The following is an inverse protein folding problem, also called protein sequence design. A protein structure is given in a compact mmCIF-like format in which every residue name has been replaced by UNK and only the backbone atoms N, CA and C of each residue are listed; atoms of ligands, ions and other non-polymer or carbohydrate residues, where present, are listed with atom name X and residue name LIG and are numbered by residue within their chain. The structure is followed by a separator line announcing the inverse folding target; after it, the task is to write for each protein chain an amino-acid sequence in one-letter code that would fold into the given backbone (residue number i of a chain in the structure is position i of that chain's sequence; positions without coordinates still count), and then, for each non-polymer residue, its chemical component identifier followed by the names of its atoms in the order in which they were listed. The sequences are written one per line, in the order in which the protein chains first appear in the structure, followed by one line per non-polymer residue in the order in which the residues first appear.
data_IF_834557794990
#
_entry.id   IF_834557794990
#
_cell.length_a   1.000
_cell.length_b   1.000
_cell.length_c   1.000
_cell.angle_alpha   90.00
_cell.angle_beta   90.00
_cell.angle_gamma   90.00
#
_symmetry.space_group_name_H-M   'P 1'
#
loop_
_entity.id
_entity.type
_entity.pdbx_description
1 polymer ?
#
# COMPACT_ATOMS: atom_id res chain seq x y z
N UNK A 1 0.85 20.46 20.20
CA UNK A 1 0.87 20.52 18.69
C UNK A 1 0.09 19.51 17.95
N UNK A 2 -0.31 19.88 17.07
CA UNK A 2 -2.06 19.44 16.20
C UNK A 2 -1.10 19.16 15.33
N UNK A 3 -2.53 17.94 14.85
CA UNK A 3 -2.44 16.56 13.52
C UNK A 3 -3.30 16.58 13.02
N UNK A 4 -3.60 17.08 11.34
CA UNK A 4 -4.85 16.13 10.84
C UNK A 4 -5.59 15.25 10.79
N UNK A 5 -6.46 14.61 11.80
CA UNK A 5 -6.89 13.41 11.86
C UNK A 5 -7.75 13.08 9.92
N UNK A 6 -7.79 13.80 9.32
CA UNK A 6 -8.36 13.58 7.85
C UNK A 6 -7.44 14.23 6.86
N UNK A 7 -7.50 13.76 5.88
CA UNK A 7 -6.65 14.32 5.05
C UNK A 7 -7.75 15.58 4.30
N UNK A 8 -7.29 16.88 4.01
CA UNK A 8 -8.00 17.96 3.64
C UNK A 8 -7.24 18.91 2.79
N UNK A 9 -8.10 19.55 1.98
CA UNK A 9 -6.98 20.72 1.20
C UNK A 9 -7.20 21.65 2.02
N UNK A 10 -6.03 22.03 2.22
CA UNK A 10 -5.13 23.46 2.61
C UNK A 10 -5.75 24.49 1.81
N UNK A 11 -6.59 25.58 2.73
CA UNK A 11 -7.17 26.41 1.23
C UNK A 11 -6.68 27.80 1.79
N UNK A 12 -6.53 29.06 1.06
CA UNK A 12 -6.24 30.15 1.31
C UNK A 12 -6.99 31.01 2.24
N UNK A 13 -8.17 31.15 1.80
CA UNK A 13 -8.71 31.37 3.16
C UNK A 13 -10.41 30.39 3.63
N UNK A 14 -11.24 30.57 4.61
CA UNK A 14 -12.46 29.81 5.00
C UNK A 14 -13.16 30.02 3.58
N UNK A 15 -13.38 28.70 3.59
CA UNK A 15 -14.16 28.17 1.92
C UNK A 15 -13.58 28.95 0.55
N UNK A 16 -12.30 29.24 0.78
CA UNK A 16 -11.54 30.12 -0.49
C UNK A 16 -10.66 28.73 -1.46
N UNK A 17 -9.93 28.91 -2.36
CA UNK A 17 -9.20 27.85 -3.08
C UNK A 17 -8.17 26.90 -2.48
N UNK A 18 -8.32 26.06 -3.23
CA UNK A 18 -7.23 24.96 -2.36
C UNK A 18 -5.82 25.13 -2.82
N UNK A 19 -4.88 25.53 -1.62
CA UNK A 19 -3.90 25.70 -2.38
C UNK A 19 -3.21 24.03 -2.47
N UNK A 20 -3.35 23.07 -1.31
CA UNK A 20 -2.96 21.70 -1.47
C UNK A 20 -3.14 20.99 -1.04
N UNK A 21 -3.32 19.87 -1.14
CA UNK A 21 -3.94 18.37 -0.26
C UNK A 21 -2.77 18.55 0.81
N UNK A 22 -3.60 17.98 1.75
CA UNK A 22 -2.62 17.65 3.17
C UNK A 22 -3.38 16.28 3.60
N UNK A 23 -2.55 15.18 3.63
CA UNK A 23 -2.45 14.21 3.99
C UNK A 23 -3.35 14.20 6.08
N UNK A 24 -3.81 13.18 5.56
CA UNK A 24 -4.02 12.57 7.25
C UNK A 24 -3.04 12.43 8.23
N UNK A 25 -2.82 12.70 9.30
CA UNK A 25 -1.06 12.16 9.80
C UNK A 25 -0.33 13.54 10.03
N UNK A 26 -0.55 14.34 8.85
CA UNK A 26 0.66 15.18 8.66
C UNK A 26 0.54 16.55 10.11
N UNK A 27 1.27 17.14 11.05
CA UNK A 27 1.50 17.83 11.77
C UNK A 27 1.50 18.84 11.68
N UNK A 28 0.56 20.00 12.74
CA UNK A 28 0.27 21.56 12.42
C UNK A 28 0.51 22.25 13.69
N UNK A 29 0.85 22.91 13.70
CA UNK A 29 0.82 24.11 14.06
C UNK A 29 -0.58 24.94 14.01
N UNK A 30 -1.17 25.27 15.17
CA UNK A 30 -2.12 26.35 15.28
C UNK A 30 -2.35 27.47 15.08
N UNK A 31 -3.32 28.23 14.01
CA UNK A 31 -3.26 29.55 14.60
C UNK A 31 -4.84 29.92 14.82
N UNK A 32 -5.12 30.96 13.99
CA UNK A 32 -6.35 31.71 14.39
C UNK A 32 -8.18 30.72 13.82
N UNK A 33 -8.77 30.72 14.71
CA UNK A 33 -9.52 30.04 13.99
C UNK A 33 -11.37 30.71 14.01
N UNK A 34 -11.76 30.53 13.05
CA UNK A 34 -13.04 31.30 12.56
C UNK A 34 -14.09 30.28 12.15
N UNK A 35 -15.25 30.14 13.44
CA UNK A 35 -16.72 29.37 12.83
C UNK A 35 -15.65 27.84 13.35
N UNK A 36 -16.32 27.35 12.13
CA UNK A 36 -15.79 25.61 11.35
C UNK A 36 -14.35 25.91 10.75
N UNK A 37 -13.75 26.58 10.28
CA UNK A 37 -12.42 26.87 10.31
C UNK A 37 -11.19 27.10 11.13
N UNK A 38 -10.17 25.90 11.02
CA UNK A 38 -8.80 26.73 11.39
C UNK A 38 -7.79 27.01 10.94
N UNK A 39 -6.86 28.18 11.05
CA UNK A 39 -5.67 28.08 10.46
C UNK A 39 -4.84 26.77 10.85
N UNK A 40 -3.82 26.63 9.78
CA UNK A 40 -2.49 25.63 10.32
C UNK A 40 -1.74 25.44 9.82
N UNK A 41 -0.52 25.51 10.22
CA UNK A 41 0.78 25.52 9.72
C UNK A 41 1.48 24.46 9.80
N UNK A 42 2.07 23.73 8.21
CA UNK A 42 2.66 22.28 8.12
C UNK A 42 4.04 22.25 8.70
N UNK A 43 4.34 22.09 9.60
CA UNK A 43 5.28 22.36 10.88
C UNK A 43 6.69 21.53 9.94
N UNK A 44 6.42 19.96 9.60
CA UNK A 44 7.44 19.21 9.25
C UNK A 44 7.61 19.32 7.59
N UNK A 45 6.96 20.44 6.91
CA UNK A 45 7.16 20.91 5.71
C UNK A 45 8.34 22.17 5.43
N UNK A 46 9.14 21.67 5.11
CA UNK A 46 10.17 23.04 4.80
C UNK A 46 10.00 24.36 4.36
N UNK A 47 9.13 24.43 4.01
CA UNK A 47 8.61 25.77 3.50
C UNK A 47 7.23 26.44 4.45
N UNK A 48 7.07 25.57 5.67
CA UNK A 48 6.05 26.03 6.75
C UNK A 48 4.59 26.54 5.80
N UNK A 49 4.16 26.36 4.74
CA UNK A 49 2.82 26.67 3.93
C UNK A 49 2.08 26.86 5.20
N UNK A 50 1.10 27.36 5.01
CA UNK A 50 -0.45 28.10 5.84
C UNK A 50 -0.97 27.88 5.19
N UNK A 51 -2.64 27.49 5.68
CA UNK A 51 -3.72 27.50 5.38
C UNK A 51 -4.99 27.27 6.54
N UNK A 52 -6.32 27.48 5.59
CA UNK A 52 -7.47 26.78 6.32
C UNK A 52 -7.97 25.42 6.09
N UNK A 53 -8.36 24.53 7.41
CA UNK A 53 -8.86 23.15 7.17
C UNK A 53 -10.17 23.59 8.26
N UNK A 54 -11.08 22.27 7.56
CA UNK A 54 -12.54 22.60 9.34
C UNK A 54 -11.17 22.03 10.25
N UNK A 55 -12.20 22.49 11.52
CA UNK A 55 -11.61 22.46 12.92
C UNK A 55 -12.17 20.98 13.11
N UNK A 56 -13.04 19.96 12.80
CA UNK A 56 -12.97 18.82 12.94
C UNK A 56 -11.95 17.54 12.53
N UNK A 57 -11.23 18.26 11.46
CA UNK A 57 -10.61 17.99 10.97
C UNK A 57 -8.93 17.61 11.41
N UNK A 58 -8.54 18.45 12.52
CA UNK A 58 -7.72 18.47 13.47
C UNK A 58 -7.83 17.86 14.28
N UNK A 59 -7.01 17.16 15.06
CA UNK A 59 -6.88 16.64 15.98
C UNK A 59 -5.68 18.13 17.35
N UNK A 60 -6.85 18.70 17.85
CA UNK A 60 -5.84 19.65 18.49
C UNK A 60 -5.01 19.33 19.63
N UNK A 61 -5.09 18.73 19.82
CA UNK A 61 -4.98 18.01 21.56
C UNK A 61 -3.84 16.75 21.43
N UNK A 62 -3.38 16.47 19.67
CA UNK A 62 -2.15 15.38 19.65
C UNK A 62 -1.55 15.79 18.18
N UNK A 63 -0.34 15.49 18.42
CA UNK A 63 0.54 15.41 17.00
C UNK A 63 1.38 14.15 16.66
N UNK A 64 0.29 13.20 17.00
CA UNK A 64 0.55 12.07 15.74
C UNK A 64 -0.40 11.35 15.42
N UNK A 65 -0.91 10.88 14.35
CA UNK A 65 -1.79 10.25 13.66
C UNK A 65 -2.18 9.31 14.68
N UNK A 66 -3.63 8.51 15.04
CA UNK A 66 -3.71 7.79 15.99
C UNK A 66 -3.51 6.78 14.83
N UNK A 67 -4.30 5.53 15.21
CA UNK A 67 -4.14 4.11 14.33
C UNK A 67 -4.38 4.54 12.97
N UNK A 68 -3.49 3.65 11.86
CA UNK A 68 -4.06 3.64 10.56
C UNK A 68 -5.77 3.48 10.86
N UNK A 69 -6.66 3.87 9.55
CA UNK A 69 -7.59 3.47 9.29
C UNK A 69 -7.25 1.78 9.09
N UNK A 70 -8.37 1.00 10.26
CA UNK A 70 -8.17 -0.35 10.15
C UNK A 70 -8.70 -1.32 9.22
N UNK A 71 -9.65 -0.98 8.29
CA UNK A 71 -9.99 -1.16 7.34
C UNK A 71 -9.26 -1.38 6.48
N UNK A 72 -8.84 -0.15 5.63
CA UNK A 72 -7.72 0.25 5.22
C UNK A 72 -6.64 -0.90 5.22
N UNK A 73 -6.31 -1.18 6.47
CA UNK A 73 -5.24 -1.72 6.69
C UNK A 73 -5.47 -3.37 6.57
N UNK A 74 -6.36 -3.91 7.14
CA UNK A 74 -7.00 -5.13 6.73
C UNK A 74 -7.43 -5.51 5.45
N UNK A 75 -7.58 -4.86 4.69
CA UNK A 75 -7.74 -5.17 3.00
C UNK A 75 -6.45 -5.14 2.57
N UNK A 76 -4.99 -4.35 2.83
CA UNK A 76 -3.38 -4.50 2.26
C UNK A 76 -3.44 -5.70 3.04
N UNK A 77 -3.60 -6.03 3.89
CA UNK A 77 -3.27 -7.84 4.92
C UNK A 77 -3.73 -8.94 4.11
N UNK A 78 -5.08 -8.80 3.74
CA UNK A 78 -5.80 -9.89 3.26
C UNK A 78 -5.06 -9.72 1.13
N UNK A 79 -5.19 -8.79 0.68
CA UNK A 79 -4.41 -8.98 -0.19
C UNK A 79 -2.83 -9.47 -0.62
N UNK A 80 -2.36 -9.06 0.72
CA UNK A 80 -0.86 -9.37 0.62
C UNK A 80 -0.56 -11.01 1.45
N UNK A 81 -1.33 -11.16 1.74
CA UNK A 81 -2.15 -12.74 2.60
C UNK A 81 -2.15 -13.77 1.30
N UNK A 82 -3.21 -13.52 0.08
CA UNK A 82 -3.57 -13.83 -0.97
C UNK A 82 -2.41 -14.03 -1.90
N UNK A 83 -1.35 -13.39 -1.95
CA UNK A 83 -0.50 -13.24 -2.83
C UNK A 83 0.69 -14.63 -2.28
N UNK A 84 0.74 -14.12 -1.50
CA UNK A 84 1.93 -15.05 -0.30
C UNK A 84 1.04 -16.54 0.06
N UNK A 85 -0.03 -16.66 0.46
CA UNK A 85 -0.26 -18.06 0.85
C UNK A 85 -0.36 -17.65 2.65
N UNK A 86 -0.36 -16.97 2.69
CA UNK A 86 -0.42 -17.15 4.72
C UNK A 86 -1.50 -16.21 4.86
N UNK A 87 -2.28 -16.03 6.40
CA UNK A 87 -2.75 -15.01 6.83
C UNK A 87 -3.15 -13.89 6.93
N UNK A 88 -4.14 -13.10 6.25
CA UNK A 88 -4.20 -11.51 6.78
C UNK A 88 -4.64 -11.30 8.13
N UNK A 89 -5.36 -12.47 8.52
CA UNK A 89 -5.87 -11.72 9.73
C UNK A 89 -4.67 -12.27 11.15
N UNK A 90 -3.63 -13.21 10.71
CA UNK A 90 -2.32 -12.99 11.32
C UNK A 90 -1.60 -11.66 11.10
N UNK A 91 -1.71 -11.37 9.64
CA UNK A 91 -0.54 -10.17 9.97
C UNK A 91 -1.37 -8.67 10.53
N UNK A 92 -2.73 -8.69 10.91
CA UNK A 92 -3.48 -7.82 11.14
C UNK A 92 -3.24 -7.49 12.80
N UNK A 93 -3.49 -9.14 13.32
CA UNK A 93 -3.47 -9.48 14.44
C UNK A 93 -1.54 -8.82 15.17
N UNK A 94 -1.19 -9.10 14.52
CA UNK A 94 0.61 -8.41 14.70
C UNK A 94 0.68 -7.29 14.83
N UNK A 95 0.33 -6.51 13.40
CA UNK A 95 0.77 -5.16 13.55
C UNK A 95 -0.47 -4.35 14.86
N UNK A 96 -1.82 -4.76 15.33
CA UNK A 96 -2.30 -4.45 16.37
C UNK A 96 -1.89 -4.96 17.88
N UNK A 97 -1.10 -6.02 17.88
CA UNK A 97 -0.21 -6.43 19.23
C UNK A 97 1.05 -5.08 19.13
N UNK A 98 1.38 -4.76 18.32
CA UNK A 98 2.98 -4.49 18.73
C UNK A 98 2.65 -2.97 18.46
N UNK A 99 1.65 -2.21 17.45
CA UNK A 99 1.57 -0.93 17.26
C UNK A 99 0.19 -0.27 17.59
N UNK A 100 -1.01 -1.45 17.71
CA UNK A 100 -2.48 -0.59 17.83
C UNK A 100 -2.43 -0.11 16.28
N UNK A 101 -2.08 -0.61 14.73
CA UNK A 101 -1.82 -0.46 14.09
C UNK A 101 -1.36 0.98 13.75
N UNK A 102 -0.42 1.79 14.41
CA UNK A 102 -0.24 2.66 14.16
C UNK A 102 1.29 3.11 13.01
N UNK A 103 1.08 3.94 12.41
CA UNK A 103 1.86 4.09 11.77
C UNK A 103 3.18 5.10 12.37
N UNK A 104 3.52 4.39 13.28
CA UNK A 104 5.23 5.54 13.52
C UNK A 104 6.29 5.84 13.18
N UNK A 105 6.09 7.30 13.03
CA UNK A 105 6.86 8.09 12.28
C UNK A 105 8.89 7.94 13.40
N UNK A 106 9.82 7.83 12.87
CA UNK A 106 11.22 7.81 13.83
C UNK A 106 11.58 7.35 14.28
N UNK A 107 12.55 6.89 15.46
CA UNK A 107 12.98 6.29 16.35
C UNK A 107 13.17 4.53 16.30
N UNK A 108 13.83 3.80 17.25
CA UNK A 108 13.65 2.43 17.08
C UNK A 108 12.55 1.55 16.22
N UNK A 109 11.47 2.06 16.36
CA UNK A 109 9.91 1.28 15.45
C UNK A 109 8.92 2.24 15.00
N UNK A 110 9.27 1.63 13.53
CA UNK A 110 8.99 2.68 12.63
C UNK A 110 7.56 1.75 11.83
N UNK A 111 6.67 2.12 12.10
CA UNK A 111 5.46 1.84 11.30
C UNK A 111 4.23 0.71 11.87
N UNK A 112 3.66 -0.06 11.42
CA UNK A 112 2.47 -0.53 11.85
C UNK A 112 3.49 -2.46 12.61
N UNK A 113 4.16 -2.31 12.02
CA UNK A 113 5.08 -3.59 12.28
C UNK A 113 6.65 -3.28 13.65
N UNK A 114 6.33 -2.12 13.95
CA UNK A 114 7.89 -1.53 14.79
C UNK A 114 8.68 -2.23 13.94
N UNK A 115 9.32 -1.79 12.65
CA UNK A 115 10.60 -2.41 12.41
C UNK A 115 11.49 -1.45 12.98
N UNK A 116 12.96 -2.15 13.17
CA UNK A 116 14.18 -0.99 13.12
C UNK A 116 14.83 -1.03 11.68
N UNK A 117 15.16 -0.39 11.56
CA UNK A 117 16.01 0.25 10.57
C UNK A 117 16.98 -1.13 9.86
N UNK A 118 17.32 -2.27 11.30
CA UNK A 118 18.25 -3.11 10.71
C UNK A 118 17.25 -4.22 10.34
N UNK A 119 16.28 -4.49 11.22
CA UNK A 119 14.79 -5.77 10.68
C UNK A 119 14.74 -5.33 8.99
N UNK A 120 14.24 -3.62 8.68
CA UNK A 120 13.85 -3.99 7.51
C UNK A 120 15.03 -4.10 6.41
N UNK A 121 16.78 -3.97 6.57
CA UNK A 121 17.62 -3.94 5.66
C UNK A 121 17.58 -5.57 5.08
N UNK A 122 17.62 -6.20 6.74
CA UNK A 122 17.12 -8.11 5.86
C UNK A 122 16.20 -8.58 5.48
N UNK A 123 15.10 -7.74 5.40
CA UNK A 123 14.10 -7.99 4.98
C UNK A 123 13.55 -7.08 3.85
N UNK A 124 14.18 -6.13 3.25
CA UNK A 124 13.34 -5.58 2.24
C UNK A 124 13.92 -5.69 0.52
N UNK A 125 14.90 -6.49 0.77
CA UNK A 125 15.03 -7.09 -0.23
C UNK A 125 15.20 -8.54 -0.41
N UNK A 126 14.19 -8.87 -1.33
CA UNK A 126 13.51 -10.63 -1.22
C UNK A 126 13.50 -10.73 -3.17
N UNK A 127 14.53 -11.30 -3.66
CA UNK A 127 14.53 -11.53 -5.20
C UNK A 127 13.53 -12.61 -5.82
N UNK A 128 13.33 -13.82 -5.04
CA UNK A 128 12.51 -14.25 -5.35
C UNK A 128 11.14 -14.45 -4.75
N UNK A 129 10.76 -13.29 -4.76
CA UNK A 129 9.27 -12.79 -4.50
C UNK A 129 9.49 -11.08 -5.25
N UNK A 130 10.46 -10.93 -6.11
CA UNK A 130 10.58 -9.35 -7.28
C UNK A 130 10.55 -7.97 -5.74
N UNK A 131 10.84 -8.34 -4.64
CA UNK A 131 10.58 -7.36 -3.59
C UNK A 131 12.24 -6.87 -3.53
N UNK A 132 12.38 -5.14 -3.95
CA UNK A 132 13.78 -5.03 -3.76
C UNK A 132 13.64 -3.28 -3.48
N UNK A 133 12.96 -3.50 -2.23
CA UNK A 133 12.63 -1.86 -1.45
C UNK A 133 14.06 -1.20 -1.01
N UNK A 134 14.17 0.21 -1.34
CA UNK A 134 15.05 1.19 -0.76
C UNK A 134 15.42 1.01 0.51
N UNK A 135 16.06 1.88 1.57
CA UNK A 135 16.24 1.72 2.86
C UNK A 135 15.11 3.12 3.39
N UNK A 136 15.15 3.77 2.15
CA UNK A 136 14.14 5.25 2.79
C UNK A 136 12.72 4.94 2.55
N UNK A 137 12.32 3.67 1.64
CA UNK A 137 10.71 3.01 1.66
C UNK A 137 10.45 2.76 3.48
N UNK A 138 11.62 2.53 4.03
CA UNK A 138 10.60 2.08 5.43
C UNK A 138 9.53 2.59 6.07
N UNK A 139 9.56 4.14 5.68
CA UNK A 139 7.96 4.89 5.96
C UNK A 139 7.20 4.10 5.37
N UNK A 140 6.73 3.28 4.50
CA UNK A 140 5.69 3.43 3.60
C UNK A 140 5.14 2.28 4.21
N UNK A 141 3.84 2.33 4.85
CA UNK A 141 3.41 1.03 5.49
C UNK A 141 2.71 0.46 4.96
N UNK A 142 2.39 0.37 3.50
CA UNK A 142 1.82 -0.71 2.74
C UNK A 142 2.78 -1.64 2.32
N UNK A 143 4.32 -0.59 1.74
CA UNK A 143 5.53 -1.36 1.67
C UNK A 143 6.03 -2.40 2.89
N UNK A 144 5.76 -1.99 4.10
CA UNK A 144 5.91 -2.80 5.31
C UNK A 144 4.58 -3.89 5.51
N UNK A 145 3.39 -3.90 5.10
CA UNK A 145 2.54 -4.99 5.11
C UNK A 145 3.46 -6.26 4.19
N UNK A 146 3.69 -5.76 2.73
CA UNK A 146 4.24 -6.66 1.92
C UNK A 146 5.55 -7.21 2.77
N UNK A 147 6.25 -6.65 2.81
CA UNK A 147 7.55 -7.31 3.53
C UNK A 147 7.35 -7.79 4.71
N UNK A 148 6.47 -7.38 5.80
CA UNK A 148 5.97 -8.57 6.51
C UNK A 148 5.08 -9.77 6.49
N UNK A 149 4.58 -10.18 5.05
CA UNK A 149 4.02 -11.06 4.45
C UNK A 149 4.80 -11.97 4.31
N UNK A 150 6.02 -11.50 3.46
CA UNK A 150 6.62 -12.34 3.17
C UNK A 150 8.15 -13.09 4.81
N UNK A 151 7.80 -12.02 5.33
CA UNK A 151 8.69 -12.57 6.54
C UNK A 151 7.92 -13.86 7.11
N UNK A 152 6.51 -14.00 7.25
CA UNK A 152 5.16 -14.53 7.94
C UNK A 152 5.66 -16.23 7.34
N UNK A 153 5.27 -15.69 5.54
CA UNK A 153 5.53 -16.54 4.59
C UNK A 153 6.97 -17.46 4.80
N UNK A 154 8.10 -16.97 4.93
CA UNK A 154 9.06 -17.58 5.10
C UNK A 154 9.44 -18.11 6.29
N UNK A 155 8.72 -17.75 7.52
CA UNK A 155 8.87 -17.85 9.16
C UNK A 155 7.96 -19.15 8.93
N UNK A 156 6.81 -19.32 8.08
CA UNK A 156 6.06 -20.42 7.97
C UNK A 156 7.16 -21.54 7.74
N UNK A 157 7.40 -21.16 6.55
CA UNK A 157 7.83 -22.30 5.52
C UNK A 157 9.24 -23.10 7.17
N UNK A 158 9.49 -22.30 7.77
CA UNK A 158 10.91 -22.79 8.15
C UNK A 158 11.09 -23.22 8.86
N UNK A 159 10.02 -22.40 9.50
CA UNK A 159 9.51 -23.84 11.15
C UNK A 159 8.64 -24.59 10.73
N UNK A 160 8.01 -24.62 9.75
CA UNK A 160 6.79 -25.85 8.67
C UNK A 160 7.85 -27.25 9.26
N UNK A 161 9.25 -27.11 8.42
CA UNK A 161 9.98 -28.09 7.84
C UNK A 161 11.04 -28.70 8.92
N UNK A 162 11.21 -27.76 10.27
CA UNK A 162 12.08 -28.46 11.26
C UNK A 162 11.00 -28.95 12.16
N UNK A 163 9.63 -28.58 12.16
CA UNK A 163 8.53 -29.20 12.98
C UNK A 163 8.24 -30.45 12.67
N UNK A 164 8.20 -30.72 10.94
CA UNK A 164 7.36 -31.56 10.51
C UNK A 164 6.08 -31.69 10.30
N UNK A 165 5.43 -30.15 10.53
CA UNK A 165 3.55 -30.16 10.77
C UNK A 165 3.67 -28.71 10.41
N UNK A 166 2.42 -28.03 10.70
CA UNK A 166 2.12 -26.27 10.03
C UNK A 166 1.90 -25.79 11.56
N UNK A 167 3.20 -24.97 11.58
CA UNK A 167 3.15 -24.25 13.14
C UNK A 167 1.42 -23.41 13.29
N UNK A 168 1.48 -23.54 14.36
CA UNK A 168 0.32 -22.71 15.07
C UNK A 168 0.56 -21.15 15.39
N UNK A 169 -0.61 -19.95 15.21
CA UNK A 169 -0.06 -19.02 15.38
C UNK A 169 0.82 -18.48 16.27
N UNK A 170 0.50 -19.05 17.38
CA UNK A 170 1.73 -18.60 18.97
C UNK A 170 3.10 -19.58 18.47
N UNK A 171 3.05 -20.27 17.67
CA UNK A 171 4.58 -20.91 16.97
C UNK A 171 5.20 -20.21 16.45
N UNK A 172 4.37 -19.83 15.06
CA UNK A 172 4.61 -19.07 13.97
C UNK A 172 5.18 -17.46 14.79
N UNK A 173 4.50 -16.85 15.34
CA UNK A 173 5.28 -15.35 16.51
C UNK A 173 6.37 -15.53 17.25
N UNK A 174 6.45 -16.67 17.75
CA UNK A 174 7.50 -17.46 18.54
C UNK A 174 8.69 -17.38 17.32
N UNK A 175 8.66 -17.93 16.64
CA UNK A 175 9.70 -17.99 15.38
C UNK A 175 10.23 -16.81 14.99
N UNK A 176 9.31 -15.66 14.70
CA UNK A 176 9.30 -14.21 14.40
C UNK A 176 10.23 -13.87 15.37
N UNK A 177 10.20 -13.82 16.73
CA UNK A 177 10.63 -12.90 17.97
C UNK A 177 12.29 -13.89 18.03
N UNK A 178 12.73 -15.19 18.06
CA UNK A 178 13.74 -15.54 18.23
C UNK A 178 14.60 -16.58 16.87
N UNK A 179 13.83 -16.36 15.92
CA UNK A 179 14.37 -17.60 15.03
C UNK A 179 13.51 -18.91 14.92
N UNK A 180 13.63 -19.76 13.86
CA UNK A 180 12.75 -20.93 13.66
C UNK A 180 13.73 -21.37 14.37
N UNK A 181 14.90 -21.87 14.21
CA UNK A 181 15.63 -22.88 15.01
C UNK A 181 15.45 -22.91 16.11
N UNK A 182 15.64 -22.02 16.95
CA UNK A 182 15.11 -21.65 18.01
C UNK A 182 14.10 -21.82 19.11
N UNK A 183 13.01 -21.92 18.15
CA UNK A 183 11.35 -21.77 18.11
C UNK A 183 11.49 -23.11 17.92
N UNK A 184 11.49 -24.08 17.20
CA UNK A 184 11.87 -25.61 16.99
C UNK A 184 12.32 -26.35 18.41
N UNK A 185 13.84 -25.64 18.61
CA UNK A 185 13.68 -26.43 19.88
C UNK A 185 13.41 -25.85 21.30
N UNK A 186 12.91 -24.67 21.40
CA UNK A 186 12.26 -24.55 22.06
C UNK A 186 10.49 -25.25 22.41
N UNK A 187 10.27 -25.96 21.02
CA UNK A 187 8.94 -26.51 20.98
C UNK A 187 9.02 -28.37 20.98
N UNK A 188 10.37 -28.46 21.40
CA UNK A 188 11.25 -29.70 21.38
C UNK A 188 10.70 -30.23 23.01
N UNK A 189 10.95 -29.16 24.18
CA UNK A 189 10.68 -29.29 25.35
C UNK A 189 9.96 -28.15 26.24
N UNK A 190 8.39 -28.11 25.93
CA UNK A 190 7.73 -26.80 26.53
C UNK A 190 7.86 -26.62 28.01
N UNK A 191 8.23 -27.54 28.99
CA UNK A 191 8.63 -27.53 30.52
C UNK A 191 10.10 -26.07 30.91
N UNK A 192 10.74 -26.38 29.56
CA UNK A 192 12.14 -25.69 29.67
C UNK A 192 11.27 -24.02 30.14
N UNK A 193 12.94 -24.02 30.55
CA UNK A 193 12.52 -22.08 30.97
C UNK A 193 13.07 -21.17 30.14
N UNK A 194 11.94 -20.39 29.27
CA UNK A 194 12.36 -19.69 27.96
C UNK A 194 13.71 -19.51 28.08
N UNK A 195 14.41 -18.60 29.02
CA UNK A 195 15.46 -18.33 29.44
C UNK A 195 16.30 -18.95 29.25
N UNK A 196 16.54 -20.08 29.02
CA UNK A 196 17.38 -21.16 28.69
C UNK A 196 17.71 -21.36 27.18
N UNK A 197 16.50 -21.58 26.72
CA UNK A 197 16.65 -21.77 24.99
C UNK A 197 17.95 -20.97 23.97
N UNK A 198 18.51 -21.74 24.05
CA UNK A 198 19.70 -21.17 23.11
C UNK A 198 19.48 -20.25 21.75
N UNK A 199 19.50 -18.76 21.63
CA UNK A 199 19.17 -18.27 20.66
C UNK A 199 20.46 -17.69 19.86
N UNK A 200 20.76 -17.78 18.72
CA UNK A 200 21.79 -17.98 17.81
C UNK A 200 21.70 -17.12 17.10
N UNK A 201 22.02 -15.73 17.43
CA UNK A 201 21.84 -13.93 16.90
C UNK A 201 22.38 -14.59 14.98
N UNK A 202 23.17 -15.17 15.06
CA UNK A 202 23.68 -15.23 13.22
C UNK A 202 22.48 -16.14 12.59
N UNK A 203 21.56 -17.43 13.14
CA UNK A 203 21.00 -18.23 12.42
C UNK A 203 19.53 -17.37 12.60
N UNK A 204 19.26 -15.99 13.68
CA UNK A 204 18.09 -15.56 13.62
C UNK A 204 18.02 -14.75 12.49
N UNK A 205 19.28 -13.61 11.99
CA UNK A 205 19.45 -12.44 10.91
C UNK A 205 19.50 -13.26 9.78
N UNK A 206 19.66 -14.56 9.75
CA UNK A 206 19.46 -15.61 8.35
C UNK A 206 17.70 -15.71 8.37
N UNK A 207 17.37 -15.86 9.50
CA UNK A 207 15.75 -16.00 9.20
C UNK A 207 14.94 -14.40 8.64
N UNK A 208 15.95 -13.41 9.17
CA UNK A 208 15.23 -11.63 8.58
C UNK A 208 14.99 -11.38 10.58
N UNK A 209 15.34 -11.65 11.69
CA UNK A 209 15.21 -11.30 12.88
C UNK A 209 16.28 -10.45 13.35
N UNK A 210 15.72 -9.08 13.90
CA UNK A 210 16.25 -8.18 14.80
C UNK A 210 16.89 -8.84 16.32
N UNK A 211 16.95 -9.70 16.82
CA UNK A 211 17.35 -10.29 18.17
C UNK A 211 17.14 -9.11 19.17
N UNK A 212 18.05 -8.66 19.00
CA UNK A 212 18.08 -7.00 19.62
C UNK A 212 16.87 -6.33 19.94
N UNK A 213 16.14 -5.92 18.54
CA UNK A 213 15.06 -5.27 18.65
C UNK A 213 14.19 -6.14 19.15
N UNK A 214 13.99 -7.31 18.86
CA UNK A 214 12.97 -8.32 19.28
C UNK A 214 12.90 -8.27 21.06
N UNK A 215 13.70 -8.79 21.17
CA UNK A 215 13.76 -8.77 23.00
C UNK A 215 13.57 -7.30 23.71
N UNK A 216 13.81 -6.55 23.19
CA UNK A 216 13.05 -5.39 23.88
C UNK A 216 11.79 -5.34 23.51
N UNK A 217 11.48 -4.93 22.14
CA UNK A 217 9.97 -4.91 21.72
C UNK A 217 8.94 -5.78 22.64
N UNK A 218 9.19 -6.87 22.42
CA UNK A 218 8.59 -8.06 22.52
C UNK A 218 9.11 -9.02 24.50
N UNK A 219 9.74 -8.32 24.64
CA UNK A 219 10.62 -8.84 26.10
C UNK A 219 9.27 -9.44 27.34
N UNK A 220 8.36 -8.92 27.47
CA UNK A 220 6.99 -8.74 27.95
C UNK A 220 6.55 -9.83 28.24
N UNK A 221 6.56 -10.57 26.66
CA UNK A 221 6.21 -12.34 25.98
C UNK A 221 6.90 -13.00 26.34
N UNK A 222 8.21 -12.82 26.11
CA UNK A 222 9.25 -13.63 26.46
C UNK A 222 9.37 -13.98 28.15
N UNK A 223 8.90 -13.11 28.58
CA UNK A 223 9.40 -12.90 30.51
C UNK A 223 8.76 -14.28 30.99
N UNK A 224 7.94 -14.98 30.51
CA UNK A 224 6.74 -15.51 30.92
C UNK A 224 6.88 -16.93 32.07
N UNK A 225 8.24 -17.57 32.18
CA UNK A 225 8.90 -18.71 33.00
C UNK A 225 8.90 -19.84 32.13
N UNK A 226 8.17 -20.65 31.73
CA UNK A 226 8.41 -21.80 30.96
C UNK A 226 7.49 -22.00 29.22
N UNK A 227 8.84 -22.40 28.21
CA UNK A 227 8.29 -22.52 27.36
C UNK A 227 6.23 -22.37 27.01
N UNK A 228 5.84 -23.60 27.53
CA UNK A 228 4.26 -23.47 27.50
C UNK A 228 3.63 -22.03 27.78
N UNK A 229 4.05 -21.33 28.58
CA UNK A 229 3.70 -20.63 29.63
C UNK A 229 3.59 -19.06 28.58
N UNK A 230 5.18 -19.29 27.90
CA UNK A 230 5.44 -17.75 26.53
C UNK A 230 4.18 -18.44 25.43
N UNK A 231 4.22 -19.25 25.21
CA UNK A 231 3.38 -19.72 24.25
C UNK A 231 2.16 -19.68 24.31
N UNK A 232 1.42 -19.50 25.31
CA UNK A 232 -0.17 -18.93 25.83
C UNK A 232 0.08 -17.87 26.13
N UNK A 233 1.04 -17.26 26.80
CA UNK A 233 0.81 -15.64 26.62
C UNK A 233 0.81 -14.68 25.30
N UNK A 234 1.56 -15.85 24.06
CA UNK A 234 1.65 -15.32 22.44
C UNK A 234 0.07 -15.08 22.28
N UNK A 235 -0.41 -16.87 22.63
CA UNK A 235 -2.16 -16.69 22.16
C UNK A 235 -2.93 -15.53 22.79
N UNK A 236 -2.56 -15.28 23.75
CA UNK A 236 -3.54 -14.78 24.41
C UNK A 236 -3.04 -12.71 24.16
N UNK A 237 -2.50 -12.76 23.57
CA UNK A 237 -2.25 -11.50 22.86
C UNK A 237 -2.61 -11.32 21.56
N UNK A 238 -1.98 -12.27 20.91
CA UNK A 238 -2.49 -12.40 19.85
C UNK A 238 -3.98 -12.36 19.44
N UNK A 239 -4.83 -12.88 20.34
CA UNK A 239 -6.07 -13.47 20.64
C UNK A 239 -6.92 -12.04 20.60
N UNK A 240 -6.35 -11.29 22.00
CA UNK A 240 -6.67 -10.13 21.86
C UNK A 240 -6.27 -9.03 20.96
N UNK A 241 -5.28 -8.95 20.22
CA UNK A 241 -4.97 -8.30 19.08
C UNK A 241 -6.22 -8.62 17.91
N UNK A 242 -6.09 -9.94 17.66
CA UNK A 242 -7.24 -10.13 16.87
C UNK A 242 -8.48 -9.57 16.86
N UNK A 243 -8.98 -9.86 18.47
CA UNK A 243 -10.41 -9.24 18.50
C UNK A 243 -10.46 -7.72 18.09
N UNK A 244 -9.11 -6.75 18.64
CA UNK A 244 -9.64 -5.65 18.22
C UNK A 244 -9.66 -5.23 16.86
N UNK A 245 -9.22 -6.08 16.13
CA UNK A 245 -9.69 -6.02 14.09
C UNK A 245 -10.13 -6.63 13.43
N UNK A 246 -11.04 -7.49 14.71
CA UNK A 246 -11.64 -8.59 14.16
C UNK A 246 -12.99 -8.16 13.09
N UNK A 247 -13.76 -7.09 13.34
CA UNK A 247 -15.22 -6.86 12.29
C UNK A 247 -14.02 -6.18 10.80
N UNK A 248 -12.99 -5.68 10.97
CA UNK A 248 -12.40 -5.00 9.63
C UNK A 248 -11.87 -6.39 8.99
N UNK A 249 -11.22 -7.36 9.75
CA UNK A 249 -10.43 -8.66 9.11
C UNK A 249 -11.75 -9.23 8.04
N UNK A 250 -13.06 -9.13 9.21
CA UNK A 250 -13.94 -10.40 8.57
C UNK A 250 -14.55 -9.49 7.45
N UNK A 251 -14.42 -8.22 7.57
CA UNK A 251 -14.75 -7.29 6.50
C UNK A 251 -13.96 -7.60 5.18
N UNK A 252 -12.91 -7.37 5.74
CA UNK A 252 -11.92 -7.28 4.16
C UNK A 252 -11.79 -9.07 3.82
N UNK A 253 -12.10 -10.30 4.64
CA UNK A 253 -12.24 -11.36 3.62
C UNK A 253 -13.51 -11.87 3.25
N UNK A 254 -14.62 -10.82 3.77
CA UNK A 254 -16.29 -10.96 3.03
C UNK A 254 -16.25 -10.67 1.79
N UNK A 255 -15.37 -9.43 1.19
CA UNK A 255 -14.81 -9.38 0.16
C UNK A 255 -15.21 -10.43 -0.66
N UNK A 256 -16.16 -10.41 -2.26
CA UNK A 256 -15.78 -11.39 -2.86
C UNK A 256 -14.55 -11.65 -3.05
N UNK A 257 -14.51 -12.77 -3.68
CA UNK A 257 -13.42 -12.76 -4.78
C UNK A 257 -13.94 -12.59 -6.25
N UNK A 258 -13.63 -11.30 -6.08
CA UNK A 258 -15.08 -10.49 -7.30
C UNK A 258 -14.21 -10.80 -8.33
N UNK A 259 -14.93 -11.35 -8.74
CA UNK A 259 -14.56 -11.93 -10.63
C UNK A 259 -13.90 -10.92 -11.18
N UNK A 260 -12.72 -10.42 -11.61
CA UNK A 260 -12.20 -9.54 -12.20
C UNK A 260 -13.52 -8.16 -13.16
N UNK A 261 -13.51 -7.22 -12.39
CA UNK A 261 -14.67 -6.71 -12.52
C UNK A 261 -15.35 -5.31 -12.18
N UNK A 262 -15.44 -5.50 -10.59
CA UNK A 262 -16.35 -4.93 -9.84
C UNK A 262 -14.84 -3.92 -8.62
N UNK A 263 -14.72 -2.64 -8.74
CA UNK A 263 -13.45 -1.95 -8.11
C UNK A 263 -14.07 -1.44 -6.67
N UNK A 264 -13.18 -1.59 -6.03
CA UNK A 264 -12.93 -0.79 -4.37
C UNK A 264 -12.44 0.20 -4.74
N UNK A 265 -13.47 1.30 -3.66
CA UNK A 265 -12.59 2.41 -3.09
C UNK A 265 -12.24 2.19 -1.92
N UNK A 266 -10.66 3.32 -1.91
CA UNK A 266 -10.32 3.23 -0.52
C UNK A 266 -11.53 2.93 0.71
N UNK A 267 -12.63 3.59 0.98
CA UNK A 267 -13.60 3.08 1.81
C UNK A 267 -13.94 2.11 2.17
N UNK A 268 -14.20 1.31 0.80
CA UNK A 268 -14.71 -0.01 0.61
C UNK A 268 -16.14 0.13 -0.21
N UNK A 269 -16.59 1.38 -0.42
CA UNK A 269 -17.51 1.59 -1.15
C UNK A 269 -16.93 0.94 -2.70
N UNK A 270 -17.85 -0.01 -3.08
CA UNK A 270 -17.85 -0.58 -4.35
C UNK A 270 -18.52 0.67 -5.63
N UNK A 271 -17.29 0.49 -6.49
CA UNK A 271 -17.14 1.32 -7.90
C UNK A 271 -18.86 0.69 -8.69
N UNK A 272 -19.28 1.49 -8.84
CA UNK A 272 -20.45 0.64 -9.41
C UNK A 272 -20.48 1.02 -10.98
N UNK A 273 -19.62 1.80 -11.88
CA UNK A 273 -18.90 2.20 -13.26
C UNK A 273 -17.94 3.39 -13.55
N UNK A 274 -17.69 3.88 -14.31
CA UNK A 274 -17.25 4.92 -14.82
C UNK A 274 -18.28 6.43 -15.11
N UNK A 275 -17.62 7.41 -14.53
CA UNK A 275 -17.81 8.61 -14.74
C UNK A 275 -17.63 9.37 -15.98
N UNK A 276 -17.71 8.63 -16.73
CA UNK A 276 -17.53 9.86 -18.58
C UNK A 276 -18.05 11.04 -18.35
N UNK A 277 -18.99 11.88 -17.14
CA UNK A 277 -19.72 12.98 -17.46
C UNK A 277 -18.53 13.87 -16.51
N UNK A 278 -17.01 13.37 -15.98
CA UNK A 278 -16.26 14.12 -14.72
C UNK A 278 -15.83 15.24 -16.00
N UNK A 279 -15.30 16.42 -14.54
CA UNK A 279 -15.16 17.56 -15.28
C UNK A 279 -13.71 17.47 -16.22
N UNK A 280 -13.02 16.31 -15.77
CA UNK A 280 -11.49 16.02 -16.38
C UNK A 280 -11.79 15.20 -17.53
N UNK A 281 -12.83 15.20 -18.23
CA UNK A 281 -13.51 14.56 -19.82
C UNK A 281 -13.88 15.81 -20.10
N UNK A 282 -13.50 16.57 -21.25
CA UNK A 282 -14.12 17.56 -22.36
C UNK A 282 -14.77 16.77 -22.82
N UNK A 283 -16.16 17.46 -22.96
CA UNK A 283 -17.62 16.84 -23.38
C UNK A 283 -17.16 16.35 -25.01
N UNK A 284 -16.38 17.00 -26.08
CA UNK A 284 -15.92 16.75 -27.30
C UNK A 284 -15.06 15.47 -27.16
N UNK A 285 -14.40 14.79 -26.37
CA UNK A 285 -13.55 13.92 -25.92
C UNK A 285 -14.43 12.25 -25.25
N UNK A 286 -15.30 12.57 -24.93
CA UNK A 286 -16.21 11.92 -23.80
C UNK A 286 -16.01 10.32 -24.28
N UNK A 287 -16.48 10.25 -26.12
CA UNK A 287 -16.45 9.14 -26.74
C UNK A 287 -15.00 8.43 -27.08
N UNK A 288 -13.79 9.39 -26.90
CA UNK A 288 -12.62 8.51 -26.99
C UNK A 288 -12.57 7.88 -25.67
N UNK A 289 -12.66 8.83 -24.51
CA UNK A 289 -12.41 8.17 -22.88
C UNK A 289 -13.10 6.64 -23.32
N UNK A 290 -14.48 6.26 -23.56
CA UNK A 290 -15.78 5.30 -23.60
C UNK A 290 -15.22 4.37 -24.52
N UNK A 291 -14.35 4.43 -25.74
CA UNK A 291 -13.43 4.29 -26.54
C UNK A 291 -12.01 2.99 -25.41
N UNK A 292 -11.05 3.88 -24.92
CA UNK A 292 -10.60 3.45 -24.12
C UNK A 292 -11.19 2.50 -23.16
N UNK A 293 -12.23 2.39 -22.22
CA UNK A 293 -13.03 2.07 -21.98
C UNK A 293 -13.35 0.44 -22.06
N UNK A 294 -14.03 0.31 -23.40
CA UNK A 294 -14.63 -0.69 -24.41
C UNK A 294 -13.49 -1.45 -24.49
N UNK A 295 -12.32 -0.99 -24.93
CA UNK A 295 -11.40 -1.82 -25.86
C UNK A 295 -10.25 -2.56 -24.46
N UNK A 296 -10.06 -1.87 -23.71
CA UNK A 296 -9.61 -2.16 -22.11
C UNK A 296 -10.41 -3.53 -21.92
N UNK A 297 -12.11 -3.27 -21.15
CA UNK A 297 -12.65 -4.23 -21.54
C UNK A 297 -12.85 -5.52 -22.39
N UNK A 298 -12.89 -5.29 -23.61
CA UNK A 298 -12.56 -6.37 -24.60
C UNK A 298 -11.22 -7.34 -24.83
N UNK A 299 -9.87 -6.57 -24.00
CA UNK A 299 -8.76 -7.11 -23.53
C UNK A 299 -8.97 -7.82 -22.11
N UNK A 300 -10.20 -7.83 -21.30
CA UNK A 300 -10.03 -8.57 -19.86
C UNK A 300 -10.07 -8.13 -18.57
N UNK A 301 -9.66 -6.61 -19.05
CA UNK A 301 -9.45 -6.08 -18.16
C UNK A 301 -11.28 -5.06 -17.35
N UNK A 302 -10.80 -5.38 -15.85
CA UNK A 302 -12.30 -4.69 -15.02
C UNK A 302 -12.58 -3.02 -14.65
N UNK A 303 -13.22 -2.60 -14.22
CA UNK A 303 -13.80 -0.86 -14.54
C UNK A 303 -12.74 -0.49 -13.75
N UNK A 304 -11.64 -0.58 -12.63
CA UNK A 304 -10.46 0.26 -12.53
C UNK A 304 -9.74 0.39 -13.19
N UNK A 305 -9.11 -0.88 -13.74
CA UNK A 305 -8.34 -1.10 -14.92
C UNK A 305 -8.86 -0.06 -15.94
N UNK A 306 -9.92 -0.51 -16.42
CA UNK A 306 -10.05 1.16 -17.46
C UNK A 306 -9.90 2.36 -16.82
N UNK A 307 -10.62 2.85 -15.92
CA UNK A 307 -9.97 3.62 -14.90
C UNK A 307 -8.90 4.38 -14.67
N UNK A 308 -8.04 3.85 -14.26
CA UNK A 308 -6.55 3.77 -14.75
C UNK A 308 -5.83 4.32 -15.71
N UNK A 309 -6.36 3.53 -17.28
CA UNK A 309 -6.24 4.02 -18.56
C UNK A 309 -6.45 5.18 -18.84
N UNK A 310 -7.93 5.71 -18.30
CA UNK A 310 -8.77 6.48 -18.83
C UNK A 310 -7.48 7.80 -18.22
N UNK A 311 -7.70 7.62 -17.08
CA UNK A 311 -7.05 8.86 -16.37
C UNK A 311 -5.21 9.12 -16.58
N UNK A 312 -5.05 8.27 -17.15
CA UNK A 312 -3.39 7.66 -18.02
C UNK A 312 -3.60 8.81 -19.19
N UNK A 313 -4.63 8.50 -19.88
CA UNK A 313 -4.29 8.76 -21.21
C UNK A 313 -4.92 10.28 -21.36
N UNK A 314 -5.86 10.92 -20.13
CA UNK A 314 -5.92 12.30 -19.81
C UNK A 314 -4.48 12.72 -19.38
N UNK A 315 -3.99 11.99 -18.53
CA UNK A 315 -2.46 12.69 -17.81
C UNK A 315 -1.45 13.08 -19.48
N UNK A 316 -1.72 12.21 -20.02
CA UNK A 316 -0.55 12.23 -21.45
C UNK A 316 -1.09 12.91 -22.38
N UNK A 317 -2.45 13.17 -22.87
CA UNK A 317 -2.97 13.76 -23.94
C UNK A 317 -4.34 14.30 -23.93
N UNK A 318 -4.49 14.60 -22.48
CA UNK A 318 -5.70 15.19 -22.62
C UNK A 318 -6.98 14.28 -23.48
N UNK A 319 -6.97 13.29 -23.56
CA UNK A 319 -7.56 12.10 -24.48
C UNK A 319 -7.56 12.94 -26.00
N UNK A 320 -6.33 13.32 -26.71
CA UNK A 320 -6.54 13.51 -27.99
C UNK A 320 -5.78 12.99 -28.39
N UNK A 321 -6.56 12.14 -29.43
CA UNK A 321 -5.87 11.03 -30.55
C UNK A 321 -4.55 11.37 -31.42
N UNK A 322 -4.94 13.10 -31.78
CA UNK A 322 -3.81 13.25 -32.34
C UNK A 322 -2.60 14.26 -31.81
N UNK A 323 -2.90 14.48 -30.36
CA UNK A 323 -1.79 14.86 -29.65
C UNK A 323 0.01 14.45 -30.10
N UNK A 324 0.57 15.28 -29.76
CA UNK A 324 2.01 15.17 -30.11
C UNK A 324 2.68 15.72 -29.48
N UNK A 325 4.21 15.66 -28.79
CA UNK A 325 4.96 16.24 -27.69
C UNK A 325 5.70 16.72 -28.61
N UNK A 326 6.16 17.91 -28.26
CA UNK A 326 7.25 19.18 -28.86
C UNK A 326 8.45 18.26 -28.81
N UNK A 327 9.13 18.69 -30.08
CA UNK A 327 10.38 18.40 -30.05
C UNK A 327 11.44 18.48 -28.92
N UNK A 328 12.42 17.34 -28.82
CA UNK A 328 13.15 16.49 -29.81
C UNK A 328 12.27 15.30 -29.56
N UNK A 329 11.05 15.13 -28.49
CA UNK A 329 10.43 14.05 -28.28
C UNK A 329 9.73 13.88 -29.21
N UNK A 330 9.65 12.07 -29.31
CA UNK A 330 8.54 12.10 -30.83
C UNK A 330 7.32 10.76 -30.25
N UNK A 331 6.36 11.37 -29.65
CA UNK A 331 5.52 10.77 -27.98
C UNK A 331 4.23 11.19 -29.06
N UNK A 332 3.44 9.93 -29.47
CA UNK A 332 2.36 10.37 -30.23
C UNK A 332 0.76 9.93 -29.51
N UNK A 333 -0.08 10.45 -30.02
CA UNK A 333 -1.99 10.02 -29.62
C UNK A 333 -2.03 9.77 -28.10
N UNK A 334 -2.69 8.79 -27.68
CA UNK A 334 -3.46 9.14 -26.27
C UNK A 334 -2.56 8.72 -25.08
N UNK A 335 -1.49 7.43 -25.31
CA UNK A 335 -0.99 7.86 -24.42
C UNK A 335 0.60 8.22 -24.46
N UNK A 336 1.11 9.01 -25.82
CA UNK A 336 2.22 9.85 -25.76
C UNK A 336 3.09 8.41 -25.96
N UNK A 337 3.02 7.70 -27.36
CA UNK A 337 3.58 6.05 -27.15
C UNK A 337 5.00 6.90 -28.31
N UNK A 338 6.25 6.80 -27.25
CA UNK A 338 7.28 6.84 -28.44
C UNK A 338 8.17 6.50 -29.58
N UNK A 339 8.59 6.92 -30.50
CA UNK A 339 9.29 5.94 -31.43
C UNK A 339 10.58 5.30 -31.21
N UNK A 340 11.01 5.87 -29.95
CA UNK A 340 12.17 5.14 -29.56
C UNK A 340 11.59 3.89 -28.40
N UNK A 341 10.44 3.86 -28.09
CA UNK A 341 9.69 3.47 -27.27
C UNK A 341 8.60 2.55 -27.52
N UNK A 342 7.85 2.45 -26.71
CA UNK A 342 6.27 1.55 -27.06
C UNK A 342 5.97 1.59 -28.57
N UNK A 343 5.89 2.93 -28.75
CA UNK A 343 5.45 3.18 -30.57
C UNK A 343 6.43 2.61 -31.61
N UNK A 344 7.97 2.20 -31.15
CA UNK A 344 9.05 1.53 -32.18
C UNK A 344 8.55 0.78 -33.32
N UNK A 345 8.82 1.02 -34.57
CA UNK A 345 8.72 0.22 -35.45
C UNK A 345 7.07 0.86 -36.05
N UNK A 346 6.71 1.66 -35.41
CA UNK A 346 5.27 2.24 -36.36
C UNK A 346 5.20 3.83 -36.60
N UNK A 347 4.34 4.28 -37.58
CA UNK A 347 4.66 5.02 -38.37
C UNK A 347 3.74 6.02 -37.51
N UNK A 348 4.14 7.46 -37.40
CA UNK A 348 3.27 8.33 -36.91
C UNK A 348 2.17 8.83 -36.75
N UNK A 349 1.29 8.65 -38.14
CA UNK A 349 -0.34 8.57 -38.38
C UNK A 349 -0.66 6.99 -37.90
N UNK A 350 -0.20 6.13 -37.46
CA UNK A 350 -0.63 5.12 -36.96
C UNK A 350 -0.78 5.61 -35.88
N UNK A 351 0.13 5.94 -34.75
CA UNK A 351 -0.01 6.78 -33.35
C UNK A 351 -1.47 7.68 -32.86
N UNK A 352 -1.28 7.84 -33.79
CA UNK A 352 -2.50 9.34 -33.56
C UNK A 352 -3.98 8.42 -34.09
N UNK A 353 -3.51 6.89 -34.66
CA UNK A 353 -5.34 6.98 -34.73
C UNK A 353 -6.00 6.23 -33.51
N UNK A 354 -6.70 6.31 -32.73
CA UNK A 354 -6.91 6.13 -31.53
C UNK A 354 -7.42 4.20 -31.05
N UNK A 355 -7.66 3.78 -32.20
CA UNK A 355 -7.54 1.87 -32.07
C UNK A 355 -6.29 2.06 -32.12
N UNK A 356 -5.60 2.19 -33.02
CA UNK A 356 -4.13 1.31 -33.05
C UNK A 356 -3.18 2.00 -31.76
N UNK A 357 -3.12 3.31 -31.47
CA UNK A 357 -2.78 3.44 -30.16
C UNK A 357 -2.98 2.98 -29.10
N UNK A 358 -4.39 2.48 -28.98
CA UNK A 358 -4.99 1.64 -27.65
C UNK A 358 -4.48 0.47 -28.34
N UNK A 359 -4.22 -0.15 -29.06
CA UNK A 359 -4.19 -1.52 -29.34
C UNK A 359 -2.59 -1.87 -29.27
N UNK A 360 -1.51 -1.01 -29.75
CA UNK A 360 -0.44 -0.97 -29.20
C UNK A 360 -0.08 -1.11 -27.80
N UNK A 361 -0.75 -0.12 -27.32
CA UNK A 361 -0.83 -0.29 -25.28
C UNK A 361 -0.62 -1.34 -24.77
N UNK A 362 -2.23 -2.11 -25.10
CA UNK A 362 -2.81 -3.21 -24.76
C UNK A 362 -2.02 -4.52 -25.06
N UNK A 363 -1.09 -4.58 -26.12
CA UNK A 363 -0.29 -5.43 -26.92
C UNK A 363 0.89 -5.46 -25.73
N UNK A 364 1.77 -4.15 -25.39
CA UNK A 364 2.50 -3.79 -25.08
C UNK A 364 2.65 -4.25 -23.24
N UNK A 365 1.34 -4.12 -22.56
CA UNK A 365 1.01 -4.21 -21.04
C UNK A 365 0.98 -5.80 -21.47
N UNK A 366 0.25 -6.50 -22.70
CA UNK A 366 0.10 -8.06 -22.59
C UNK A 366 1.84 -8.86 -22.40
N UNK A 367 2.87 -7.87 -22.67
CA UNK A 367 3.67 -8.83 -22.64
C UNK A 367 4.90 -8.62 -21.40
N UNK A 368 4.15 -7.95 -20.33
CA UNK A 368 4.53 -7.56 -19.49
C UNK A 368 4.28 -8.45 -18.23
N UNK A 369 5.34 -8.77 -17.07
CA UNK A 369 4.32 -9.76 -15.89
C UNK A 369 3.81 -8.86 -14.95
N UNK A 370 3.67 -7.39 -14.91
CA UNK A 370 3.04 -7.03 -14.32
C UNK A 370 1.25 -7.00 -14.24
N UNK A 371 1.23 -7.24 -16.08
CA UNK A 371 -0.30 -7.52 -16.57
C UNK A 371 -0.48 -8.37 -15.10
N UNK A 372 -0.48 -9.18 -14.88
CA UNK A 372 -1.22 -10.32 -14.22
C UNK A 372 -1.42 -9.21 -12.67
N UNK A 373 -0.28 -8.56 -12.47
CA UNK A 373 -0.76 -8.19 -11.30
C UNK A 373 -2.08 -6.47 -11.45
N UNK A 374 -1.30 -5.94 -12.36
CA UNK A 374 -2.64 -4.88 -13.51
C UNK A 374 -4.36 -5.97 -13.60
N UNK A 375 -4.80 -7.00 -13.46
CA UNK A 375 -5.73 -7.46 -13.90
C UNK A 375 -5.87 -7.91 -12.77
N UNK A 376 -5.22 -8.50 -11.49
CA UNK A 376 -5.72 -8.96 -10.05
C UNK A 376 -6.03 -7.47 -9.21
N UNK A 377 -5.70 -6.30 -9.19
CA UNK A 377 -5.78 -5.15 -8.75
C UNK A 377 -7.57 -4.79 -8.17
N UNK A 378 -7.59 -4.76 -7.16
CA UNK A 378 -8.92 -4.46 -6.32
C UNK A 378 -9.08 -2.74 -6.15
N UNK A 379 -8.16 -2.00 -6.50
CA UNK A 379 -8.40 -0.57 -5.82
C UNK A 379 -7.09 -0.07 -7.03
N UNK A 380 -8.34 1.52 -7.43
CA UNK A 380 -7.99 2.53 -8.03
C UNK A 380 -6.69 3.31 -8.00
N UNK A 381 -5.98 3.05 -6.78
CA UNK A 381 -4.47 3.86 -6.56
C UNK A 381 -3.36 2.59 -7.37
N UNK A 382 -4.01 1.47 -6.50
CA UNK A 382 -3.00 0.68 -7.27
C UNK A 382 -3.04 0.23 -8.74
N UNK A 383 -3.70 0.19 -9.26
CA UNK A 383 -3.96 0.43 -10.83
C UNK A 383 -3.60 1.21 -11.84
N UNK A 384 -3.55 2.29 -10.84
CA UNK A 384 -2.64 3.75 -11.53
C UNK A 384 -1.31 3.48 -11.29
N UNK A 385 -1.09 3.48 -10.12
CA UNK A 385 0.34 2.68 -9.91
C UNK A 385 1.03 1.58 -10.54
N UNK A 386 0.36 0.98 -10.72
CA UNK A 386 0.59 -0.51 -11.61
C UNK A 386 1.33 0.10 -13.13
N UNK A 387 0.32 0.85 -13.61
CA UNK A 387 -0.06 1.32 -15.02
C UNK A 387 1.40 2.51 -15.32
N UNK A 388 1.24 2.86 -13.95
CA UNK A 388 2.91 4.30 -14.41
C UNK A 388 4.29 4.03 -14.04
N UNK A 389 3.96 2.79 -13.35
CA UNK A 389 5.51 2.28 -12.58
C UNK A 389 5.85 1.03 -13.75
N UNK A 390 4.94 0.29 -13.91
CA UNK A 390 5.40 -0.75 -14.70
C UNK A 390 5.31 -0.83 -15.92
N UNK A 391 4.29 0.32 -16.71
CA UNK A 391 3.65 0.64 -18.37
C UNK A 391 4.59 1.91 -18.81
N UNK A 392 4.25 2.69 -18.42
CA UNK A 392 4.61 3.94 -18.85
C UNK A 392 6.02 4.19 -18.46
N UNK A 393 6.70 3.96 -17.16
CA UNK A 393 7.75 4.08 -16.28
C UNK A 393 8.71 5.42 -16.63
N UNK A 394 7.34 6.91 -16.66
CA UNK A 394 7.86 7.95 -16.32
C UNK A 394 8.95 8.39 -15.37
N UNK A 395 10.29 9.04 -15.67
CA UNK A 395 10.98 9.67 -15.08
C UNK A 395 10.61 10.13 -13.60
N UNK A 396 9.64 10.86 -13.25
CA UNK A 396 8.66 11.20 -12.52
C UNK A 396 7.77 10.22 -12.23
N UNK A 397 7.83 8.95 -11.65
CA UNK A 397 6.14 8.26 -11.49
C UNK A 397 5.86 8.54 -10.51
N UNK A 398 5.88 9.37 -9.16
CA UNK A 398 5.75 9.25 -7.97
C UNK A 398 4.62 10.73 -7.88
N UNK A 399 4.83 11.87 -8.78
CA UNK A 399 4.66 12.34 -9.42
C UNK A 399 3.49 12.76 -10.26
N UNK A 400 3.91 11.73 -11.49
CA UNK A 400 2.25 10.78 -12.22
C UNK A 400 1.73 9.88 -11.63
N UNK A 401 1.83 9.20 -10.06
CA UNK A 401 0.77 8.13 -9.62
C UNK A 401 -0.05 9.20 -9.01
N UNK A 402 0.85 10.39 -8.46
CA UNK A 402 -0.04 11.63 -7.54
C UNK A 402 -1.44 12.07 -8.69
N UNK A 403 -0.66 12.61 -9.88
CA UNK A 403 -1.60 13.58 -10.22
C UNK A 403 -2.91 12.51 -11.06
N UNK A 404 -2.35 11.28 -11.37
CA UNK A 404 -3.42 10.29 -12.19
C UNK A 404 -4.43 9.88 -11.22
N UNK A 405 -3.55 9.54 -9.91
CA UNK A 405 -4.77 9.21 -9.04
C UNK A 405 -6.13 9.78 -8.73
N UNK A 406 -4.90 11.24 -8.38
CA UNK A 406 -6.49 12.35 -8.57
C UNK A 406 -7.31 12.65 -9.44
N UNK A 407 -7.26 12.77 -10.94
CA UNK A 407 -8.36 12.39 -12.30
C UNK A 407 -9.09 11.22 -12.07
N UNK A 408 -8.04 9.82 -11.93
CA UNK A 408 -8.63 8.69 -11.37
C UNK A 408 -9.87 8.36 -10.45
N UNK A 409 -9.96 9.43 -9.53
CA UNK A 409 -10.88 9.89 -8.01
C UNK A 409 -12.19 10.34 -8.91
N UNK A 410 -11.84 11.15 -9.98
CA UNK A 410 -13.12 12.03 -10.30
C UNK A 410 -14.18 10.97 -11.23
N UNK A 411 -13.46 10.29 -11.79
CA UNK A 411 -13.70 8.89 -12.90
C UNK A 411 -14.76 7.75 -11.91
N UNK A 412 -14.67 7.91 -10.70
CA UNK A 412 -15.48 6.80 -9.64
C UNK A 412 -16.92 7.29 -9.74
N UNK A 413 -18.29 6.20 -10.07
CA UNK A 413 -19.15 5.95 -9.79
C UNK A 413 -19.76 5.16 -8.59
#
# INVERSE_FOLDING_TARGET
MAVLKSTRTLRKEPNGDGIMTVPAGTRVGLGVQKGIWIEVTLVDDPNQPKGWVSVEAVDQTSDTLGPLDKQVFALECHFQASVYGISGHYLAAVAALRTDIADRQGGAAIGPYAFSEKEWALNSRQPQFQLDAPAAAITSWRLQVAVFAIMTRLAQLRLAGLLGTQPQASELYLSQLIGSKAAAAALQDPKAVMASIPIDAAAAAGDGIDVANTTDRDAGLLGAGTVEAVLAAIGTALGKALDSVREFAIKAGDQPIVAAGAGLLPDGTVIKGINFESPEIPEMRRDVARLVALRFAEAGYGTIQQIAAIANAIAESGLKADAKSPEPEKSYGLFQLNLNGVGHGHDPAELKDPNRNIAIMLAHIATLSANAAFKATASVHDAVAIFVRDFERPADAAGAITRRSAIAQTLLV
#
